data_IF_451385889220
#
_entry.id   IF_451385889220
#
_cell.length_a   1.000
_cell.length_b   1.000
_cell.length_c   1.000
_cell.angle_alpha   90.00
_cell.angle_beta   90.00
_cell.angle_gamma   90.00
#
_symmetry.space_group_name_H-M   'P 1'
#
loop_
_entity.id
_entity.type
_entity.pdbx_description
1 polymer ?
#
# COMPACT_ATOMS: atom_id res chain seq x y z
N UNK A 1 -8.47 30.85 19.07
CA UNK A 1 -8.96 29.84 18.04
C UNK A 1 -9.51 29.10 18.28
N UNK A 2 -11.18 28.52 18.51
CA UNK A 2 -11.63 27.76 19.33
C UNK A 2 -11.20 26.57 18.30
N UNK A 3 -11.17 25.33 18.47
CA UNK A 3 -10.94 24.07 17.29
C UNK A 3 -12.25 23.75 16.90
N UNK A 4 -12.59 23.71 15.88
CA UNK A 4 -13.87 23.36 15.56
C UNK A 4 -13.39 21.75 14.39
N UNK A 5 -14.16 20.56 15.12
CA UNK A 5 -13.93 19.51 14.63
C UNK A 5 -14.74 19.19 13.80
N UNK A 6 -15.80 20.08 13.55
CA UNK A 6 -16.94 19.71 12.06
C UNK A 6 -16.05 20.35 11.05
N UNK A 7 -14.53 21.02 10.74
CA UNK A 7 -14.09 21.18 9.62
C UNK A 7 -13.14 19.90 9.24
N UNK A 8 -13.10 19.00 9.80
CA UNK A 8 -12.34 17.72 9.70
C UNK A 8 -13.43 16.82 9.10
N UNK A 9 -13.78 17.11 7.47
CA UNK A 9 -14.80 16.74 6.97
C UNK A 9 -14.71 16.17 5.68
N UNK A 10 -14.50 15.30 4.72
CA UNK A 10 -14.62 15.31 3.18
C UNK A 10 -15.14 16.36 2.47
N UNK A 11 -14.67 16.31 0.96
CA UNK A 11 -15.28 17.58 0.18
C UNK A 11 -16.62 17.78 0.41
N UNK A 12 -17.51 16.57 0.32
CA UNK A 12 -18.81 17.39 0.11
C UNK A 12 -19.58 17.10 1.73
N UNK A 13 -18.60 17.60 2.93
CA UNK A 13 -19.29 17.49 4.34
C UNK A 13 -18.84 16.14 4.25
N UNK A 14 -18.54 14.75 3.69
CA UNK A 14 -18.34 13.49 4.73
C UNK A 14 -17.93 13.28 6.09
N UNK A 15 -18.26 12.47 6.93
CA UNK A 15 -17.38 12.04 8.00
C UNK A 15 -16.44 11.17 7.49
N UNK A 16 -15.19 11.46 7.30
CA UNK A 16 -14.14 10.37 6.90
C UNK A 16 -13.22 9.84 7.94
N UNK A 17 -13.82 9.78 9.13
CA UNK A 17 -13.23 9.38 10.53
C UNK A 17 -13.61 7.62 10.07
N UNK A 18 -12.53 6.44 10.61
CA UNK A 18 -12.01 5.71 10.64
C UNK A 18 -13.75 5.39 11.94
N UNK A 19 -14.35 4.21 11.24
CA UNK A 19 -15.88 4.01 11.99
C UNK A 19 -15.39 3.06 13.58
N UNK A 20 -15.50 3.55 14.71
CA UNK A 20 -15.42 3.43 15.93
C UNK A 20 -15.57 1.83 15.81
N UNK A 21 -16.26 0.70 15.36
CA UNK A 21 -16.45 -0.44 15.76
C UNK A 21 -15.47 -1.25 14.49
N UNK A 22 -14.60 -0.62 13.51
CA UNK A 22 -13.24 -0.77 13.42
C UNK A 22 -12.27 -0.85 14.17
N UNK A 23 -12.27 -0.07 14.45
CA UNK A 23 -10.96 0.53 15.84
C UNK A 23 -11.35 -0.51 16.60
N UNK A 24 -12.51 -0.76 17.33
CA UNK A 24 -13.16 -1.81 18.47
C UNK A 24 -12.27 -3.07 17.61
N UNK A 25 -12.81 -3.67 16.56
CA UNK A 25 -12.30 -4.98 15.84
C UNK A 25 -10.66 -5.28 16.22
N UNK A 26 -9.92 -4.22 15.48
CA UNK A 26 -8.83 -4.08 15.15
C UNK A 26 -7.52 -4.08 16.73
N UNK A 27 -8.21 -2.89 17.33
CA UNK A 27 -7.80 -3.10 19.27
C UNK A 27 -7.71 -4.94 19.53
N UNK A 28 -9.01 -5.21 19.47
CA UNK A 28 -9.42 -6.79 19.94
C UNK A 28 -8.52 -7.84 18.89
N UNK A 29 -8.34 -7.66 18.04
CA UNK A 29 -7.78 -8.48 17.47
C UNK A 29 -6.33 -8.60 17.50
N UNK A 30 -6.03 -8.02 17.88
CA UNK A 30 -4.41 -7.43 18.37
C UNK A 30 -4.11 -7.90 19.86
N UNK A 31 -5.07 -7.42 20.71
CA UNK A 31 -5.04 -8.03 22.03
C UNK A 31 -5.21 -9.28 22.06
N UNK A 32 -5.87 -10.20 21.77
CA UNK A 32 -6.03 -11.49 21.19
C UNK A 32 -4.90 -12.27 20.63
N UNK A 33 -4.01 -11.37 19.80
CA UNK A 33 -3.20 -12.34 19.29
C UNK A 33 -1.66 -11.78 20.19
N UNK A 34 -1.91 -11.01 20.89
CA UNK A 34 -1.08 -10.56 22.30
C UNK A 34 -1.29 -11.84 22.97
N UNK A 35 -2.31 -12.55 23.74
CA UNK A 35 -2.30 -13.22 24.75
C UNK A 35 -2.02 -14.85 23.92
N UNK A 36 -2.19 -14.75 22.16
CA UNK A 36 -1.68 -15.95 22.06
C UNK A 36 -0.47 -16.45 21.73
N UNK A 37 0.37 -15.39 21.54
CA UNK A 37 2.08 -15.69 21.53
C UNK A 37 2.22 -14.98 23.01
N UNK A 38 2.04 -14.80 24.27
CA UNK A 38 2.38 -14.28 25.47
C UNK A 38 2.89 -13.55 25.86
N UNK A 39 2.66 -12.21 24.94
CA UNK A 39 3.19 -11.39 25.11
C UNK A 39 1.56 -10.39 26.05
N UNK A 40 2.18 -9.53 26.80
CA UNK A 40 1.51 -8.95 28.02
C UNK A 40 0.58 -7.91 27.54
N UNK A 41 1.89 -6.76 26.55
CA UNK A 41 1.51 -5.82 26.23
C UNK A 41 2.00 -5.23 25.04
N UNK A 42 1.53 -4.35 23.74
CA UNK A 42 2.20 -3.82 22.92
C UNK A 42 2.03 -2.59 23.14
N UNK A 43 3.43 -1.35 22.89
CA UNK A 43 3.92 -0.01 22.31
C UNK A 43 3.63 0.36 21.12
N UNK A 44 2.82 1.14 21.11
CA UNK A 44 2.50 1.39 19.12
C UNK A 44 2.75 2.36 18.96
N UNK A 45 4.12 3.13 18.17
CA UNK A 45 4.54 4.56 18.06
C UNK A 45 4.60 4.79 16.89
N UNK A 46 4.41 3.68 15.67
CA UNK A 46 4.69 3.76 14.13
C UNK A 46 3.42 4.41 13.59
N UNK A 47 3.41 5.53 12.56
CA UNK A 47 1.93 6.47 12.16
C UNK A 47 1.18 5.78 11.44
N UNK A 48 1.28 4.22 10.71
CA UNK A 48 0.47 3.46 9.94
C UNK A 48 0.08 3.13 11.07
N UNK A 49 0.33 2.25 12.27
CA UNK A 49 -0.08 1.46 13.26
C UNK A 49 -0.98 2.20 14.01
N UNK A 50 -0.48 3.85 14.28
CA UNK A 50 -1.67 4.17 15.09
C UNK A 50 -2.97 4.40 14.13
N UNK A 51 -2.43 5.14 13.11
CA UNK A 51 -3.85 5.16 12.31
C UNK A 51 -4.40 4.37 12.04
N UNK A 52 -4.22 3.24 11.66
CA UNK A 52 -4.70 1.48 11.67
C UNK A 52 -5.44 0.88 12.97
N UNK A 53 -4.86 1.68 14.22
CA UNK A 53 -5.17 0.77 15.34
C UNK A 53 -6.66 2.11 16.31
N UNK A 54 -6.16 3.81 16.13
CA UNK A 54 -6.34 4.48 16.67
C UNK A 54 -7.31 5.40 15.70
N UNK A 55 -7.45 5.66 14.53
CA UNK A 55 -8.18 6.41 13.48
C UNK A 55 -7.04 7.61 13.20
N UNK A 56 -6.43 8.12 13.57
CA UNK A 56 -5.65 8.96 13.66
C UNK A 56 -3.88 9.03 13.45
N UNK A 57 -2.98 9.65 13.46
CA UNK A 57 -1.70 9.67 13.48
C UNK A 57 -1.20 11.28 14.22
N UNK A 58 -1.54 11.28 15.51
CA UNK A 58 -1.61 12.47 15.83
C UNK A 58 0.40 12.05 16.65
N UNK A 59 1.07 12.98 17.13
CA UNK A 59 2.33 12.38 18.19
C UNK A 59 1.81 11.26 19.17
N UNK A 60 1.56 10.29 18.62
CA UNK A 60 1.31 9.79 20.32
C UNK A 60 2.03 8.39 20.47
N UNK A 61 1.94 7.44 21.75
CA UNK A 61 2.21 6.08 21.80
C UNK A 61 0.78 5.07 22.56
N UNK A 62 0.47 4.41 21.38
CA UNK A 62 -0.73 3.34 21.81
C UNK A 62 -0.05 2.43 22.87
N UNK A 63 -0.68 1.87 24.04
CA UNK A 63 -0.24 1.16 24.82
C UNK A 63 -1.49 -0.20 24.48
N UNK A 64 -1.63 -1.21 24.07
CA UNK A 64 -2.57 -2.25 24.22
C UNK A 64 -2.06 -3.01 24.55
N UNK A 65 -3.05 -3.67 25.82
CA UNK A 65 -2.86 -4.76 26.55
C UNK A 65 -3.45 -5.95 25.99
N UNK A 66 -2.92 -7.40 26.08
CA UNK A 66 -3.42 -8.30 25.89
C UNK A 66 -4.68 -8.57 26.60
N UNK A 67 -5.81 -9.61 26.09
CA UNK A 67 -7.28 -9.91 26.65
C UNK A 67 -6.95 -10.23 28.30
N UNK A 68 -6.10 -10.97 28.79
CA UNK A 68 -6.09 -11.55 29.61
C UNK A 68 -5.09 -11.09 30.90
N UNK A 69 -4.29 -9.88 30.42
CA UNK A 69 -3.43 -8.89 31.18
C UNK A 69 -4.11 -7.90 31.74
N UNK A 70 -5.60 -7.82 32.07
CA UNK A 70 -6.22 -6.55 32.52
C UNK A 70 -5.36 -5.04 32.52
N UNK A 71 -4.61 -4.90 31.03
CA UNK A 71 -4.21 -3.58 31.10
C UNK A 71 -5.04 -3.17 30.06
N UNK A 72 -6.03 -1.81 30.62
CA UNK A 72 -6.86 -1.30 29.64
C UNK A 72 -5.36 -0.27 28.40
N UNK A 73 -6.40 -0.20 26.88
CA UNK A 73 -6.05 0.73 26.10
C UNK A 73 -5.68 1.84 25.99
N UNK A 74 -4.38 2.65 25.99
CA UNK A 74 -4.32 4.13 26.67
C UNK A 74 -3.75 4.23 25.36
N UNK A 75 -4.16 5.73 24.93
CA UNK A 75 -3.37 6.64 23.79
C UNK A 75 -2.64 7.52 24.39
N UNK A 76 -1.51 7.55 24.73
CA UNK A 76 -0.56 8.65 25.24
C UNK A 76 -0.26 9.70 24.33
N UNK A 77 -0.72 11.05 23.83
CA UNK A 77 -1.20 11.85 23.22
C UNK A 77 0.25 13.03 23.48
N UNK A 78 1.27 13.36 22.42
CA UNK A 78 2.34 14.20 23.06
C UNK A 78 1.90 15.65 22.63
N UNK A 79 0.66 16.12 21.28
CA UNK A 79 0.50 16.67 21.03
C UNK A 79 -1.11 16.64 20.04
N UNK A 80 -1.64 17.85 19.96
CA UNK A 80 -3.30 17.65 19.78
C UNK A 80 -4.42 16.56 20.44
N UNK A 81 -4.22 16.67 21.49
CA UNK A 81 -5.08 15.42 22.30
C UNK A 81 -6.61 15.69 21.93
N UNK A 82 -7.44 16.81 21.69
CA UNK A 82 -8.47 16.72 21.43
C UNK A 82 -8.80 16.24 19.94
N UNK A 83 -7.69 16.59 19.14
CA UNK A 83 -8.03 15.86 17.63
C UNK A 83 -7.88 14.62 17.84
N UNK A 84 -6.89 13.61 18.33
CA UNK A 84 -6.70 12.38 18.64
C UNK A 84 -8.03 11.73 19.03
N UNK A 85 -8.64 12.37 19.97
CA UNK A 85 -9.66 12.10 20.25
C UNK A 85 -11.16 11.97 19.64
N UNK A 86 -11.27 13.23 19.00
CA UNK A 86 -11.66 13.36 17.86
C UNK A 86 -11.94 12.27 16.75
N UNK A 87 -10.42 12.18 16.39
CA UNK A 87 -10.23 11.08 15.04
C UNK A 87 -10.86 9.68 15.84
N UNK A 88 -10.73 9.24 16.89
CA UNK A 88 -10.71 8.20 17.68
C UNK A 88 -12.65 7.52 18.12
N UNK A 89 -13.25 8.57 17.79
CA UNK A 89 -14.46 8.60 17.91
C UNK A 89 -15.16 9.06 19.10
N UNK A 90 -14.29 10.34 19.93
CA UNK A 90 -15.14 10.94 20.97
C UNK A 90 -14.71 9.98 21.95
N UNK A 91 -16.18 10.18 22.94
CA UNK A 91 -16.62 9.31 23.86
C UNK A 91 -16.80 7.81 23.82
N UNK A 92 -16.81 7.40 22.47
CA UNK A 92 -17.33 5.77 21.83
C UNK A 92 -15.92 5.24 21.73
N UNK A 93 -14.43 5.74 21.76
CA UNK A 93 -13.41 6.15 21.33
C UNK A 93 -12.74 4.28 21.92
N UNK A 94 -12.58 3.14 21.26
CA UNK A 94 -12.14 1.86 22.08
C UNK A 94 -10.88 2.05 23.35
N UNK A 95 -10.44 3.04 23.15
CA UNK A 95 -9.41 3.42 24.31
C UNK A 95 -9.33 4.68 24.68
N UNK A 96 -8.69 4.81 26.08
CA UNK A 96 -8.75 5.68 26.60
C UNK A 96 -7.55 6.86 26.17
N UNK A 97 -8.12 8.21 25.72
CA UNK A 97 -6.68 9.23 25.53
C UNK A 97 -6.57 9.62 26.81
N UNK A 98 -4.91 9.86 26.93
CA UNK A 98 -4.57 10.34 27.72
C UNK A 98 -3.25 11.59 27.62
N UNK A 99 -2.73 12.64 28.08
CA UNK A 99 -1.47 13.28 27.82
C UNK A 99 -0.55 12.41 28.32
N UNK A 100 0.45 13.03 26.98
CA UNK A 100 1.72 11.93 27.30
C UNK A 100 2.29 12.13 28.44
N UNK A 101 3.32 11.22 29.51
CA UNK A 101 3.58 11.43 30.77
C UNK A 101 5.39 12.21 30.87
N UNK A 102 5.87 12.46 29.17
CA UNK A 102 6.56 12.64 29.34
C UNK A 102 7.54 11.49 28.70
N UNK A 103 8.99 11.72 27.96
CA UNK A 103 9.84 10.43 28.03
C UNK A 103 10.39 9.92 29.14
N UNK A 104 10.79 10.57 30.25
CA UNK A 104 11.25 10.58 31.09
C UNK A 104 10.19 9.81 32.47
N UNK A 105 9.44 9.79 32.19
CA UNK A 105 8.31 9.52 33.38
C UNK A 105 7.45 8.03 32.61
N UNK A 106 7.99 7.68 31.85
CA UNK A 106 6.76 6.53 30.54
C UNK A 106 7.09 5.31 31.10
N UNK A 107 7.70 4.81 31.91
CA UNK A 107 8.48 3.55 32.31
C UNK A 107 7.44 3.68 33.37
N UNK A 108 7.49 4.98 34.22
CA UNK A 108 6.32 4.44 35.69
C UNK A 108 4.66 4.74 34.95
N UNK A 109 4.80 5.45 34.38
CA UNK A 109 3.21 5.84 33.95
C UNK A 109 2.64 4.14 33.39
N UNK A 110 3.76 3.38 32.21
CA UNK A 110 3.15 2.17 32.30
C UNK A 110 2.77 1.31 33.44
N UNK A 111 3.87 0.98 34.22
CA UNK A 111 3.87 0.33 35.78
C UNK A 111 2.62 0.36 36.04
N UNK A 112 2.31 1.88 36.27
CA UNK A 112 0.55 2.18 36.91
C UNK A 112 -0.19 1.99 35.96
N UNK A 113 -0.18 1.94 34.86
CA UNK A 113 -1.00 0.97 33.80
C UNK A 113 -1.12 -0.57 34.00
N UNK A 114 -0.69 -0.91 34.79
CA UNK A 114 -0.56 -2.38 35.12
C UNK A 114 0.50 -3.46 34.23
N UNK A 115 1.43 -2.33 33.40
CA UNK A 115 2.59 -3.05 32.69
C UNK A 115 3.78 -4.51 33.93
N UNK A 116 3.73 -5.46 33.77
CA UNK A 116 4.35 -6.01 34.97
C UNK A 116 5.95 -6.54 33.73
N UNK A 117 5.49 -6.35 32.67
CA UNK A 117 7.05 -6.11 31.70
C UNK A 117 6.89 -5.72 31.02
N UNK A 118 8.08 -5.24 30.23
CA UNK A 118 8.30 -4.12 29.08
C UNK A 118 7.28 -4.81 28.16
N UNK A 119 6.51 -3.21 27.17
CA UNK A 119 5.76 -4.11 25.89
C UNK A 119 6.48 -4.30 24.76
N UNK A 120 5.92 -5.19 24.03
CA UNK A 120 6.45 -4.94 22.54
C UNK A 120 6.61 -3.98 21.90
N UNK A 121 7.44 -3.59 21.43
CA UNK A 121 7.52 -2.74 19.89
C UNK A 121 7.90 -2.93 19.04
N UNK A 122 7.85 -2.00 17.81
CA UNK A 122 8.18 -2.51 16.37
C UNK A 122 9.18 -2.58 16.05
N UNK A 123 10.04 -2.94 16.52
CA UNK A 123 11.85 -3.26 15.96
C UNK A 123 11.92 -3.34 14.45
N UNK A 124 10.75 -3.75 13.58
CA UNK A 124 11.04 -3.83 12.41
C UNK A 124 10.55 -2.68 11.71
N UNK A 125 9.84 -2.06 12.89
CA UNK A 125 9.65 -0.37 11.95
C UNK A 125 10.37 0.85 12.38
N UNK A 126 10.72 0.89 13.38
CA UNK A 126 11.50 2.10 13.77
C UNK A 126 13.06 2.35 14.04
N UNK A 127 13.59 2.58 13.68
CA UNK A 127 15.43 2.80 13.44
C UNK A 127 15.76 2.54 15.42
N UNK A 128 16.74 1.81 15.10
CA UNK A 128 17.80 1.31 15.49
C UNK A 128 17.83 2.21 16.93
N UNK A 129 18.25 3.46 16.65
CA UNK A 129 18.17 4.31 17.79
C UNK A 129 17.23 5.01 18.85
N UNK A 130 15.99 4.78 17.99
CA UNK A 130 14.53 5.23 18.27
C UNK A 130 13.88 4.09 19.43
N UNK A 131 14.06 2.59 19.07
CA UNK A 131 14.14 1.60 19.83
C UNK A 131 14.73 1.87 21.04
N UNK A 132 16.07 1.84 21.02
CA UNK A 132 17.60 1.52 21.91
C UNK A 132 16.93 2.93 23.14
N UNK A 133 16.44 4.26 22.65
CA UNK A 133 15.96 5.19 23.26
C UNK A 133 14.80 4.77 24.14
N UNK A 134 13.70 4.13 23.17
CA UNK A 134 12.45 3.83 24.24
C UNK A 134 12.87 2.77 25.48
N UNK A 135 13.29 1.48 24.81
CA UNK A 135 13.94 0.87 25.38
C UNK A 135 14.75 1.07 27.24
N UNK A 136 15.88 2.32 27.15
CA UNK A 136 15.58 3.11 28.07
C UNK A 136 15.21 3.83 29.06
N UNK A 137 13.87 4.22 28.24
CA UNK A 137 12.75 4.40 29.33
C UNK A 137 11.86 3.96 30.02
N UNK A 138 12.16 2.79 29.77
CA UNK A 138 11.05 1.26 30.04
C UNK A 138 12.05 0.63 30.97
N UNK A 139 13.31 1.33 31.62
CA UNK A 139 14.10 0.47 32.95
C UNK A 139 13.51 0.52 34.43
N UNK A 140 12.51 0.97 34.07
CA UNK A 140 12.06 0.52 35.38
C UNK A 140 10.82 -0.39 35.65
N UNK A 141 10.75 -1.14 34.32
CA UNK A 141 9.36 -2.45 34.31
C UNK A 141 10.88 -3.35 33.68
N UNK A 142 10.09 -4.61 34.27
CA UNK A 142 11.46 -5.53 34.25
C UNK A 142 11.22 -6.47 32.51
N UNK A 143 11.85 -7.50 32.20
CA UNK A 143 12.36 -8.20 31.25
C UNK A 143 12.28 -6.96 30.33
N UNK A 144 12.78 -7.54 28.68
CA UNK A 144 13.31 -6.99 27.61
C UNK A 144 11.96 -6.77 26.94
N UNK A 145 11.93 -6.26 26.07
CA UNK A 145 10.79 -5.63 24.84
C UNK A 145 11.13 -6.68 23.50
N UNK A 146 10.11 -7.10 23.19
CA UNK A 146 10.08 -8.18 22.26
C UNK A 146 9.63 -7.00 20.91
N UNK A 147 9.90 -8.23 19.45
CA UNK A 147 9.00 -7.47 18.72
C UNK A 147 8.02 -7.90 18.06
N UNK A 148 6.81 -7.14 18.08
CA UNK A 148 5.79 -7.61 17.22
C UNK A 148 5.25 -6.61 16.21
N UNK A 149 6.40 -6.31 15.36
CA UNK A 149 5.96 -5.70 13.98
C UNK A 149 5.26 -7.12 12.79
N UNK A 150 6.05 -8.52 13.12
CA UNK A 150 5.68 -9.09 12.25
C UNK A 150 3.95 -9.73 12.15
N UNK A 151 3.73 -9.28 13.66
CA UNK A 151 2.16 -9.78 14.24
C UNK A 151 1.36 -8.85 13.59
N UNK A 152 1.46 -7.12 13.32
CA UNK A 152 0.56 -6.14 12.51
C UNK A 152 0.63 -6.33 11.59
N UNK A 153 1.72 -6.52 10.87
CA UNK A 153 1.50 -7.21 9.29
C UNK A 153 0.60 -8.08 8.96
N UNK A 154 0.70 -9.17 9.98
CA UNK A 154 -0.31 -10.48 10.01
C UNK A 154 -1.84 -10.13 9.61
N UNK A 155 -2.30 -9.21 10.75
CA UNK A 155 -3.40 -8.75 11.59
C UNK A 155 -3.57 -8.01 10.29
N UNK A 156 -2.95 -7.00 9.23
CA UNK A 156 -3.26 -6.42 8.15
C UNK A 156 -3.25 -6.88 6.66
N UNK A 157 -2.70 -8.45 6.64
CA UNK A 157 -2.97 -9.17 5.47
C UNK A 157 -4.11 -9.36 5.05
N UNK A 158 -5.52 -9.81 5.83
CA UNK A 158 -7.11 -9.58 6.05
C UNK A 158 -7.48 -7.90 6.18
N UNK A 159 -8.13 -7.55 5.08
CA UNK A 159 -8.76 -6.47 4.86
C UNK A 159 -10.29 -6.44 5.70
N UNK A 160 -10.87 -5.90 6.00
CA UNK A 160 -12.21 -5.73 6.43
C UNK A 160 -13.12 -5.48 5.46
N UNK A 161 -14.36 -5.35 5.39
CA UNK A 161 -15.53 -4.87 4.65
C UNK A 161 -15.25 -3.56 4.14
N UNK A 162 -14.69 -2.98 5.22
CA UNK A 162 -14.63 -0.75 5.38
C UNK A 162 -13.41 -1.02 4.46
N UNK A 163 -12.22 -1.47 4.87
CA UNK A 163 -11.13 -1.37 4.23
C UNK A 163 -11.04 -0.97 3.04
N UNK A 164 -11.65 -2.85 2.20
CA UNK A 164 -11.95 -3.05 1.36
C UNK A 164 -12.40 -1.78 0.12
N UNK A 165 -13.83 -1.34 0.70
CA UNK A 165 -14.43 -0.27 0.48
C UNK A 165 -13.49 0.74 0.29
N UNK A 166 -12.53 1.33 0.69
CA UNK A 166 -11.55 2.03 0.95
C UNK A 166 -10.54 2.27 -0.41
N UNK A 167 -10.40 0.93 -0.46
CA UNK A 167 -9.28 0.58 -1.64
C UNK A 167 -10.45 0.96 -2.86
N UNK A 168 -11.79 0.39 -2.73
CA UNK A 168 -12.74 0.29 -4.34
C UNK A 168 -12.40 1.98 -4.73
N UNK A 169 -12.86 2.78 -3.34
CA UNK A 169 -12.68 4.20 -3.77
C UNK A 169 -11.39 4.92 -4.09
N UNK A 170 -10.74 4.06 -3.39
CA UNK A 170 -9.21 4.79 -4.37
C UNK A 170 -9.35 3.92 -6.08
N UNK A 171 -9.29 2.70 -6.58
CA UNK A 171 -10.02 2.44 -7.60
C UNK A 171 -10.71 3.49 -8.57
N UNK A 172 -11.77 3.83 -8.30
CA UNK A 172 -12.56 5.19 -8.46
C UNK A 172 -11.80 6.14 -9.42
N UNK A 173 -10.52 6.79 -8.02
CA UNK A 173 -10.26 7.57 -8.56
C UNK A 173 -9.45 7.64 -9.63
N UNK A 174 -8.89 6.34 -9.57
CA UNK A 174 -7.62 6.05 -10.62
C UNK A 174 -8.26 6.11 -11.80
N UNK A 175 -9.28 5.32 -12.05
CA UNK A 175 -9.68 5.87 -13.10
C UNK A 175 -10.22 6.89 -13.75
N UNK A 176 -10.39 7.96 -13.09
CA UNK A 176 -10.65 9.23 -13.48
C UNK A 176 -9.45 9.91 -13.74
N UNK A 177 -8.09 9.56 -13.56
CA UNK A 177 -7.59 9.93 -13.56
C UNK A 177 -6.82 9.80 -15.16
N UNK A 178 -6.78 8.03 -15.18
CA UNK A 178 -6.52 7.44 -16.64
C UNK A 178 -7.23 7.85 -17.82
N UNK A 179 -8.95 9.00 -17.37
CA UNK A 179 -10.00 9.13 -18.43
C UNK A 179 -8.88 10.91 -18.60
N UNK A 180 -8.79 11.11 -17.17
CA UNK A 180 -7.75 12.86 -17.45
C UNK A 180 -6.46 12.45 -18.33
N UNK A 181 -5.57 11.19 -18.06
CA UNK A 181 -4.50 11.38 -19.18
C UNK A 181 -5.37 11.29 -20.67
N UNK A 182 -6.14 10.08 -21.01
CA UNK A 182 -7.00 10.19 -22.46
C UNK A 182 -7.11 11.61 -22.61
N UNK A 183 -7.57 12.67 -22.08
CA UNK A 183 -8.30 13.78 -22.76
C UNK A 183 -7.07 14.99 -22.57
N UNK A 184 -6.02 14.27 -21.90
CA UNK A 184 -5.16 15.78 -21.84
C UNK A 184 -3.35 15.09 -22.40
N UNK A 185 -3.39 13.72 -22.89
CA UNK A 185 -2.57 13.06 -23.29
C UNK A 185 -2.17 13.07 -24.92
N UNK A 186 -1.72 12.35 -25.25
CA UNK A 186 -1.25 11.82 -26.75
C UNK A 186 -0.21 12.44 -27.49
N UNK A 187 -0.13 12.73 -28.68
CA UNK A 187 1.44 12.91 -29.82
C UNK A 187 1.96 13.75 -29.41
N UNK A 188 3.31 13.97 -29.03
CA UNK A 188 4.29 15.10 -28.57
C UNK A 188 4.00 15.74 -27.33
N UNK A 189 3.10 15.08 -26.65
CA UNK A 189 3.28 15.65 -25.06
C UNK A 189 4.16 14.69 -23.88
N UNK A 190 4.53 15.27 -23.30
CA UNK A 190 5.93 14.87 -22.90
C UNK A 190 4.95 13.83 -21.34
N UNK A 191 5.67 12.93 -20.76
CA UNK A 191 5.55 12.05 -19.77
C UNK A 191 5.07 12.78 -18.52
N UNK A 192 5.91 13.39 -17.93
CA UNK A 192 5.56 14.98 -16.94
C UNK A 192 4.51 15.44 -16.90
N UNK A 193 4.15 16.01 -18.37
CA UNK A 193 3.05 16.85 -18.60
C UNK A 193 1.64 15.95 -18.36
N UNK A 194 1.58 14.80 -18.65
CA UNK A 194 0.32 13.64 -18.67
C UNK A 194 0.25 13.36 -17.35
N UNK A 195 1.66 13.21 -16.19
CA UNK A 195 1.57 13.02 -14.79
C UNK A 195 0.94 13.97 -14.29
N UNK A 196 1.01 15.45 -14.32
CA UNK A 196 1.25 16.67 -13.41
C UNK A 196 -0.65 16.64 -13.71
N UNK A 197 -1.47 16.44 -15.29
CA UNK A 197 -2.67 16.50 -15.38
C UNK A 197 -3.58 15.24 -13.86
N UNK A 198 -2.89 14.20 -14.16
CA UNK A 198 -3.76 13.10 -13.56
C UNK A 198 -3.15 13.09 -11.66
N UNK A 199 -2.23 13.73 -11.60
CA UNK A 199 -2.00 14.38 -10.43
C UNK A 199 -3.33 15.07 -9.88
N UNK A 200 -3.24 16.02 -10.77
CA UNK A 200 -4.27 17.09 -10.14
C UNK A 200 -5.57 16.19 -10.14
N UNK A 201 -5.94 15.51 -10.69
CA UNK A 201 -7.37 14.78 -10.23
C UNK A 201 -6.76 14.30 -8.94
N UNK A 202 -6.11 13.55 -8.79
CA UNK A 202 -5.53 12.75 -7.41
C UNK A 202 -5.97 13.83 -6.22
N UNK A 203 -5.11 15.10 -6.37
CA UNK A 203 -4.98 16.01 -5.16
C UNK A 203 -6.65 16.58 -5.21
N UNK A 204 -7.26 16.60 -5.90
CA UNK A 204 -8.44 17.45 -5.88
C UNK A 204 -9.62 16.32 -4.96
N UNK A 205 -9.63 14.85 -5.22
CA UNK A 205 -9.86 14.15 -4.87
C UNK A 205 -9.31 13.54 -3.19
N UNK A 206 -8.55 14.28 -2.54
CA UNK A 206 -8.59 14.19 -1.27
C UNK A 206 -6.84 13.79 -1.13
N UNK A 207 -5.95 13.46 -1.98
CA UNK A 207 -4.84 12.60 -1.98
C UNK A 207 -3.64 13.52 -0.91
N UNK A 208 -3.52 12.69 0.04
CA UNK A 208 -2.56 13.66 1.13
C UNK A 208 -0.78 13.29 0.94
N UNK A 209 -0.89 13.56 -0.37
CA UNK A 209 0.73 13.72 -0.79
C UNK A 209 2.02 12.81 0.01
N UNK A 210 1.36 11.64 -0.01
CA UNK A 210 2.20 10.21 0.35
C UNK A 210 1.66 8.72 0.09
N UNK A 211 2.56 8.12 -0.77
CA UNK A 211 2.63 6.65 -0.82
C UNK A 211 3.36 6.28 0.13
N UNK A 212 3.34 5.03 1.13
CA UNK A 212 3.86 4.39 2.27
C UNK A 212 4.69 3.04 1.72
N UNK A 213 5.42 2.87 1.92
CA UNK A 213 6.11 1.48 1.82
C UNK A 213 6.85 1.23 3.09
N UNK A 214 6.74 0.04 3.30
CA UNK A 214 7.70 -1.21 3.95
C UNK A 214 9.00 -0.95 3.89
N UNK A 215 9.35 -1.52 2.36
CA UNK A 215 10.52 -1.81 2.62
C UNK A 215 11.04 -0.37 2.02
N UNK A 216 12.44 -0.36 3.49
CA UNK A 216 13.22 1.16 3.28
C UNK A 216 14.46 0.72 2.42
N UNK A 217 14.98 1.38 1.79
CA UNK A 217 14.71 3.37 1.62
C UNK A 217 13.83 3.99 0.83
N UNK A 218 12.43 2.72 0.03
CA UNK A 218 11.81 3.25 -0.94
C UNK A 218 10.98 4.47 -0.79
N UNK A 219 11.13 4.98 -1.96
CA UNK A 219 10.21 6.31 -2.25
C UNK A 219 9.34 6.07 -3.53
N UNK A 220 8.10 5.87 -3.65
CA UNK A 220 7.39 5.60 -4.51
C UNK A 220 6.47 7.16 -5.22
N UNK A 221 7.01 7.05 -6.67
CA UNK A 221 5.92 8.45 -7.22
C UNK A 221 4.05 7.60 -7.38
N UNK A 222 3.74 8.20 -7.55
CA UNK A 222 2.48 8.35 -7.93
C UNK A 222 1.99 7.80 -9.13
N UNK A 223 2.23 8.21 -10.01
CA UNK A 223 2.24 8.43 -11.35
C UNK A 223 2.86 7.70 -12.14
N UNK A 224 3.24 6.54 -12.63
CA UNK A 224 4.54 6.27 -13.17
C UNK A 224 4.16 6.60 -14.79
N UNK A 225 4.64 7.28 -15.85
CA UNK A 225 4.32 7.15 -16.86
C UNK A 225 5.77 7.49 -17.69
N UNK A 226 5.80 5.78 -18.65
CA UNK A 226 6.62 5.74 -19.79
C UNK A 226 6.40 5.82 -21.23
N UNK A 227 6.76 6.95 -22.13
CA UNK A 227 7.04 6.46 -23.68
C UNK A 227 7.98 5.85 -24.17
N UNK A 228 7.76 4.51 -24.82
CA UNK A 228 8.76 3.88 -25.79
C UNK A 228 9.82 3.20 -24.67
N UNK A 229 11.18 3.93 -25.01
CA UNK A 229 12.62 3.52 -24.37
C UNK A 229 12.05 4.18 -22.80
N UNK A 230 11.96 5.20 -22.72
CA UNK A 230 11.87 5.23 -21.20
C UNK A 230 10.94 4.22 -20.37
N UNK A 231 10.45 3.06 -20.96
CA UNK A 231 9.72 2.06 -19.96
C UNK A 231 10.70 0.98 -19.61
N UNK A 232 11.96 1.28 -20.55
CA UNK A 232 13.05 -0.07 -20.43
C UNK A 232 14.34 0.16 -19.79
N UNK A 233 14.31 1.37 -19.17
CA UNK A 233 15.41 1.93 -18.51
C UNK A 233 15.01 1.73 -17.00
N UNK A 234 15.84 0.74 -16.33
CA UNK A 234 15.82 0.57 -14.89
C UNK A 234 16.20 1.39 -14.29
N UNK A 235 15.69 1.59 -12.44
CA UNK A 235 15.85 2.43 -11.60
C UNK A 235 16.29 1.56 -10.22
N UNK A 236 16.16 2.80 -8.79
CA UNK A 236 16.37 1.65 -8.11
C UNK A 236 15.18 1.00 -7.29
N UNK A 237 14.01 1.38 -8.11
CA UNK A 237 12.85 0.95 -7.51
C UNK A 237 12.37 -0.68 -7.91
N UNK A 238 12.28 -1.90 -7.24
CA UNK A 238 12.21 -2.89 -7.22
C UNK A 238 10.70 -3.03 -7.62
N UNK A 239 10.54 -2.75 -9.60
CA UNK A 239 9.35 -2.84 -10.39
C UNK A 239 9.64 -3.22 -11.31
N UNK A 240 9.12 -4.01 -12.62
CA UNK A 240 9.38 -3.95 -13.75
C UNK A 240 9.06 -3.11 -14.93
N UNK A 241 8.61 -1.68 -14.62
CA UNK A 241 8.93 -0.55 -15.17
C UNK A 241 8.69 0.76 -13.76
N UNK A 242 9.82 1.16 -14.27
CA UNK A 242 10.28 2.05 -12.90
C UNK A 242 10.13 4.05 -13.87
N UNK A 243 10.11 3.88 -15.06
CA UNK A 243 10.31 5.10 -15.66
C UNK A 243 12.09 5.77 -15.02
N UNK A 244 12.11 7.34 -16.07
CA UNK A 244 13.57 7.55 -16.29
C UNK A 244 13.09 8.89 -14.91
N UNK A 245 12.01 8.74 -14.37
CA UNK A 245 11.74 10.56 -13.64
C UNK A 245 12.94 11.53 -14.09
N UNK A 246 12.74 12.86 -13.63
CA UNK A 246 13.44 13.82 -13.75
C UNK A 246 14.77 14.21 -13.67
N UNK A 247 15.42 13.36 -13.13
CA UNK A 247 16.86 13.82 -12.53
C UNK A 247 17.15 12.50 -11.75
N UNK A 248 18.71 12.77 -11.32
CA UNK A 248 19.39 11.55 -11.03
C UNK A 248 18.89 10.96 -9.22
N UNK A 249 18.43 12.05 -8.47
CA UNK A 249 17.75 12.50 -7.49
C UNK A 249 16.08 11.50 -7.35
N UNK A 250 15.79 11.94 -9.05
CA UNK A 250 14.39 11.48 -9.24
C UNK A 250 14.04 10.30 -10.18
N UNK A 251 15.19 9.02 -9.99
CA UNK A 251 15.17 8.48 -11.11
C UNK A 251 14.11 7.48 -11.54
N UNK A 252 12.96 8.29 -10.81
CA UNK A 252 11.15 6.93 -10.85
C UNK A 252 10.20 7.97 -11.25
N UNK A 253 9.61 7.32 -11.97
CA UNK A 253 7.98 8.27 -12.65
C UNK A 253 8.40 8.60 -13.21
N UNK A 254 7.51 9.77 -14.34
CA UNK A 254 7.67 10.31 -15.26
C UNK A 254 8.60 11.25 -15.80
N UNK A 255 9.01 10.94 -16.88
CA UNK A 255 10.13 12.00 -17.55
C UNK A 255 9.94 13.15 -18.49
N UNK A 256 10.85 13.41 -19.37
CA UNK A 256 10.45 14.11 -20.10
C UNK A 256 10.82 13.86 -21.75
N UNK A 257 10.45 12.19 -21.77
CA UNK A 257 10.10 11.54 -23.14
C UNK A 257 8.87 11.73 -23.77
N UNK A 258 8.66 12.11 -24.68
CA UNK A 258 7.58 12.64 -25.19
C UNK A 258 6.93 11.49 -26.22
N UNK A 259 5.33 11.41 -26.28
CA UNK A 259 4.70 10.62 -26.60
C UNK A 259 5.11 10.78 -28.51
N UNK A 260 5.39 9.60 -29.30
CA UNK A 260 5.55 8.92 -30.50
C UNK A 260 4.56 8.62 -31.07
N UNK A 261 4.35 8.53 -32.58
CA UNK A 261 3.51 7.75 -33.05
C UNK A 261 3.94 5.98 -33.23
N UNK A 262 3.09 5.12 -32.79
CA UNK A 262 3.26 3.78 -32.95
C UNK A 262 4.24 3.28 -31.51
N UNK A 263 4.43 4.18 -30.69
CA UNK A 263 5.26 3.22 -29.23
C UNK A 263 3.88 3.11 -28.04
N UNK A 264 4.26 2.28 -27.54
CA UNK A 264 3.52 2.02 -26.75
C UNK A 264 3.95 2.55 -25.17
N UNK A 265 2.70 3.34 -24.54
CA UNK A 265 2.89 4.19 -23.42
C UNK A 265 2.48 3.87 -22.13
N UNK A 266 3.17 2.99 -21.32
CA UNK A 266 2.72 2.21 -20.24
C UNK A 266 2.24 3.27 -19.42
N UNK A 267 1.18 3.93 -18.60
CA UNK A 267 0.38 4.41 -17.37
C UNK A 267 0.87 3.39 -16.03
N UNK A 268 0.62 3.84 -15.37
CA UNK A 268 1.24 3.03 -13.83
C UNK A 268 0.58 3.61 -12.82
N UNK A 269 -0.23 3.89 -11.85
CA UNK A 269 -1.00 4.91 -11.52
C UNK A 269 -1.56 4.22 -9.73
N UNK A 270 -0.52 4.66 -8.63
CA UNK A 270 -1.14 4.59 -7.50
C UNK A 270 -1.78 5.93 -6.81
N UNK A 271 -2.63 5.13 -6.08
CA UNK A 271 -3.52 6.19 -5.97
C UNK A 271 -3.75 5.72 -4.21
N UNK A 272 -4.12 6.78 -3.39
CA UNK A 272 -4.31 6.74 -1.75
C UNK A 272 -5.43 7.17 -1.59
N UNK A 273 -6.81 6.63 -1.21
CA UNK A 273 -7.76 7.21 -0.42
C UNK A 273 -7.96 6.93 0.97
N UNK A 274 -8.17 7.94 1.98
CA UNK A 274 -8.21 7.44 2.98
C UNK A 274 -7.02 6.70 3.66
N UNK A 275 -6.14 6.61 3.39
CA UNK A 275 -4.56 5.80 3.50
C UNK A 275 -4.42 4.67 3.13
N UNK A 276 -5.59 4.49 2.15
CA UNK A 276 -5.31 3.54 1.35
C UNK A 276 -4.62 3.14 -0.05
N UNK A 277 -4.30 2.20 -0.33
CA UNK A 277 -3.93 2.44 -1.79
C UNK A 277 -4.75 1.43 -2.78
N UNK A 278 -4.54 1.65 -3.88
CA UNK A 278 -5.12 1.18 -5.06
C UNK A 278 -3.59 1.13 -6.59
N UNK A 279 -3.86 0.29 -7.05
CA UNK A 279 -2.87 0.63 -7.87
C UNK A 279 -2.82 -0.21 -8.88
N UNK A 280 -2.59 0.20 -10.25
CA UNK A 280 -3.17 0.29 -11.60
C UNK A 280 -2.92 0.70 -12.89
N UNK A 281 -2.27 -0.55 -13.93
CA UNK A 281 -1.74 0.05 -15.10
C UNK A 281 -2.49 -0.56 -16.13
N UNK A 282 -2.48 1.19 -17.24
CA UNK A 282 -3.15 0.24 -18.53
C UNK A 282 -2.02 0.73 -20.09
N UNK A 283 -2.28 0.61 -21.15
CA UNK A 283 -1.50 1.15 -21.71
C UNK A 283 -2.10 2.12 -22.88
N UNK A 284 -1.08 2.70 -23.50
CA UNK A 284 -1.78 4.26 -24.41
C UNK A 284 -1.18 3.75 -25.68
N UNK A 285 -1.69 4.66 -26.46
CA UNK A 285 -0.68 4.64 -28.14
C UNK A 285 -1.37 5.80 -29.06
N UNK A 286 -0.07 6.59 -29.69
CA UNK A 286 -1.22 7.51 -30.60
C UNK A 286 -0.71 6.89 -31.88
N UNK A 287 -1.52 6.26 -32.48
CA UNK A 287 -1.96 5.84 -33.83
C UNK A 287 -1.52 4.61 -33.80
N UNK A 288 -1.90 3.90 -32.89
CA UNK A 288 -1.91 2.39 -32.68
C UNK A 288 -0.47 1.78 -32.82
N UNK A 289 -0.57 0.32 -31.75
CA UNK A 289 0.17 -0.10 -31.75
C UNK A 289 0.72 -1.44 -32.98
N UNK A 290 1.95 -1.56 -33.06
CA UNK A 290 2.06 -3.05 -33.68
C UNK A 290 1.56 -4.04 -33.71
N UNK A 291 1.33 -4.94 -34.83
CA UNK A 291 0.71 -6.02 -33.72
C UNK A 291 1.67 -6.72 -33.05
N UNK A 292 2.52 -7.03 -33.11
CA UNK A 292 3.89 -7.55 -32.22
C UNK A 292 3.39 -7.46 -30.80
N UNK A 293 3.21 -5.74 -30.92
CA UNK A 293 2.93 -5.02 -29.47
C UNK A 293 1.53 -5.52 -29.01
N UNK A 294 0.74 -5.23 -29.73
CA UNK A 294 -0.88 -5.95 -29.22
C UNK A 294 -1.15 -7.24 -28.56
N UNK A 295 -0.21 -8.32 -29.26
CA UNK A 295 0.29 -9.94 -29.08
C UNK A 295 1.00 -9.90 -27.67
N UNK A 296 1.97 -9.20 -27.38
CA UNK A 296 2.51 -9.13 -26.20
C UNK A 296 1.65 -8.60 -25.14
N UNK A 297 0.91 -7.41 -25.43
CA UNK A 297 -0.16 -7.31 -24.10
C UNK A 297 -1.11 -7.99 -24.34
N UNK A 298 -1.68 -9.07 -25.04
CA UNK A 298 -2.86 -9.86 -24.54
C UNK A 298 -2.17 -11.34 -23.97
N UNK A 299 -0.64 -11.68 -24.22
CA UNK A 299 -0.32 -12.68 -23.39
C UNK A 299 -0.38 -12.15 -21.93
N UNK A 300 0.32 -10.72 -21.77
CA UNK A 300 0.18 -10.53 -20.06
C UNK A 300 -1.48 -10.29 -19.86
N UNK A 301 -2.29 -10.02 -20.44
CA UNK A 301 -3.76 -10.34 -20.06
C UNK A 301 -4.33 -11.94 -19.32
N UNK A 302 -3.44 -12.85 -20.67
CA UNK A 302 -3.54 -13.94 -20.16
C UNK A 302 -3.00 -14.36 -19.04
N UNK A 303 -1.73 -13.97 -18.95
CA UNK A 303 -0.89 -14.01 -17.35
C UNK A 303 -1.62 -13.74 -16.11
N UNK A 304 -1.74 -12.21 -16.21
CA UNK A 304 -2.46 -11.93 -15.27
C UNK A 304 -3.83 -13.06 -14.71
N UNK A 305 -4.57 -13.33 -15.92
CA UNK A 305 -6.16 -14.11 -15.74
C UNK A 305 -5.29 -15.39 -14.94
N UNK A 306 -4.60 -16.28 -15.19
CA UNK A 306 -3.79 -17.20 -15.17
C UNK A 306 -3.51 -17.12 -13.06
N UNK A 307 -2.97 -15.90 -13.25
CA UNK A 307 -2.22 -15.41 -11.23
C UNK A 307 -3.90 -15.49 -10.56
N UNK A 308 -4.72 -14.53 -11.39
CA UNK A 308 -6.12 -14.62 -10.61
C UNK A 308 -6.46 -15.45 -10.22
N UNK A 309 -6.47 -16.17 -11.10
CA UNK A 309 -7.79 -17.97 -11.04
C UNK A 309 -6.42 -18.84 -9.48
N UNK A 310 -5.37 -18.85 -9.81
CA UNK A 310 -5.03 -19.32 -9.38
C UNK A 310 -5.09 -19.01 -7.83
N UNK A 311 -4.76 -17.83 -7.33
CA UNK A 311 -5.11 -17.22 -6.07
C UNK A 311 -6.62 -17.51 -5.64
N UNK A 312 -7.37 -16.63 -6.84
CA UNK A 312 -9.14 -17.17 -6.76
C UNK A 312 -9.19 -18.54 -6.07
N UNK A 313 -8.38 -19.25 -6.22
CA UNK A 313 -8.44 -21.06 -5.59
C UNK A 313 -8.46 -21.64 -4.61
N UNK A 314 -6.95 -20.14 -3.60
CA UNK A 314 -6.65 -20.32 -2.34
C UNK A 314 -4.98 -20.68 -2.86
N UNK A 315 -4.60 -21.09 -3.77
CA UNK A 315 -3.18 -21.56 -4.29
C UNK A 315 -1.96 -20.96 -3.73
N UNK A 316 -0.92 -21.55 -3.27
CA UNK A 316 0.14 -20.77 -2.71
C UNK A 316 0.38 -19.29 -3.87
N UNK A 317 0.58 -18.44 -3.32
CA UNK A 317 1.41 -17.22 -3.78
C UNK A 317 2.80 -18.10 -5.10
N UNK A 318 3.69 -19.27 -4.36
CA UNK A 318 4.56 -18.95 -5.49
C UNK A 318 4.11 -20.15 -6.09
N UNK A 319 3.42 -21.00 -5.98
CA UNK A 319 2.63 -21.38 -6.82
C UNK A 319 2.11 -21.02 -8.39
N UNK A 320 1.47 -19.67 -7.85
CA UNK A 320 0.75 -18.74 -8.94
C UNK A 320 1.77 -18.32 -9.56
N UNK A 321 2.65 -17.69 -9.30
CA UNK A 321 4.04 -17.12 -9.87
C UNK A 321 4.91 -18.51 -10.82
N UNK A 322 4.83 -19.39 -10.56
CA UNK A 322 5.51 -20.49 -11.37
C UNK A 322 4.77 -20.82 -12.55
N UNK A 323 3.48 -21.12 -12.03
CA UNK A 323 2.32 -21.31 -13.22
C UNK A 323 2.63 -20.10 -14.13
N UNK A 324 2.47 -19.10 -13.65
CA UNK A 324 2.45 -17.95 -14.65
C UNK A 324 3.85 -17.51 -15.42
N UNK A 325 4.71 -17.74 -14.61
CA UNK A 325 6.70 -18.11 -15.26
C UNK A 325 6.34 -19.10 -16.09
N UNK A 326 6.42 -20.31 -15.50
CA UNK A 326 6.29 -21.33 -17.02
C UNK A 326 5.55 -21.23 -18.19
N UNK A 327 4.28 -20.57 -18.08
CA UNK A 327 3.38 -20.00 -19.35
C UNK A 327 4.28 -18.88 -20.11
N UNK A 328 4.90 -17.85 -19.34
CA UNK A 328 5.32 -16.47 -20.06
C UNK A 328 6.80 -17.31 -20.59
N UNK A 329 7.50 -18.11 -20.42
CA UNK A 329 8.85 -19.11 -20.94
C UNK A 329 7.76 -19.89 -22.45
N UNK A 330 7.02 -20.69 -22.07
CA UNK A 330 6.63 -21.48 -22.89
C UNK A 330 5.68 -20.05 -24.44
N UNK A 331 5.36 -19.11 -24.07
CA UNK A 331 4.86 -17.78 -24.83
C UNK A 331 5.82 -17.32 -25.62
N UNK A 332 7.48 -17.53 -25.26
CA UNK A 332 8.92 -17.26 -25.45
C UNK A 332 8.99 -15.91 -24.65
N UNK A 333 8.94 -15.86 -23.64
CA UNK A 333 8.90 -13.92 -22.80
C UNK A 333 9.82 -14.33 -21.51
N UNK A 334 10.32 -15.21 -21.27
CA UNK A 334 10.92 -15.41 -20.15
C UNK A 334 12.44 -14.49 -19.93
N UNK A 335 12.75 -14.10 -21.12
CA UNK A 335 13.74 -13.06 -20.91
C UNK A 335 13.56 -11.85 -21.00
N UNK A 336 11.90 -11.28 -21.09
CA UNK A 336 11.40 -9.60 -20.89
C UNK A 336 10.69 -9.73 -19.78
N UNK A 337 10.01 -10.79 -19.40
CA UNK A 337 8.62 -10.90 -18.04
C UNK A 337 9.61 -10.09 -16.56
N UNK A 338 8.81 -9.23 -16.59
CA UNK A 338 8.67 -8.09 -15.22
C UNK A 338 10.61 -7.15 -15.10
N UNK A 339 10.81 -7.29 -16.48
CA UNK A 339 12.38 -6.20 -16.86
C UNK A 339 13.47 -7.01 -17.77
N UNK A 340 14.37 -6.23 -17.78
CA UNK A 340 15.33 -7.21 -18.75
C UNK A 340 16.35 -7.31 -17.81
N UNK A 341 16.96 -8.80 -18.18
CA UNK A 341 18.09 -8.86 -17.04
C UNK A 341 19.56 -8.15 -17.11
N UNK A 342 19.98 -8.41 -15.75
CA UNK A 342 19.63 -8.62 -14.69
C UNK A 342 18.71 -7.66 -13.75
N UNK A 343 18.19 -7.03 -14.76
CA UNK A 343 16.89 -6.02 -13.28
C UNK A 343 16.06 -6.91 -13.33
N UNK A 344 15.71 -7.71 -13.48
CA UNK A 344 14.22 -8.38 -13.59
C UNK A 344 13.81 -7.94 -12.03
N UNK A 345 12.36 -7.71 -12.03
CA UNK A 345 11.66 -7.40 -10.65
C UNK A 345 10.81 -9.22 -10.36
N UNK A 346 11.13 -9.85 -9.26
CA UNK A 346 10.79 -11.56 -8.73
C UNK A 346 9.85 -11.40 -8.19
N UNK A 347 8.89 -10.81 -8.80
CA UNK A 347 7.59 -11.04 -8.40
C UNK A 347 6.44 -10.57 -9.67
N UNK A 348 5.28 -11.14 -9.52
CA UNK A 348 4.23 -10.99 -10.58
C UNK A 348 3.05 -9.88 -9.77
N UNK A 349 2.79 -9.72 -8.82
CA UNK A 349 2.05 -9.11 -7.63
C UNK A 349 2.51 -9.28 -5.99
N UNK A 350 1.85 -8.21 -5.78
CA UNK A 350 2.66 -7.67 -4.08
C UNK A 350 1.09 -7.29 -3.31
N UNK A 351 0.67 -7.45 -2.54
CA UNK A 351 -0.40 -7.39 -1.47
C UNK A 351 -0.54 -5.53 -1.40
N UNK A 352 -1.36 -4.91 -1.11
CA UNK A 352 -1.26 -3.47 -1.02
C UNK A 352 -2.46 -3.28 0.09
N UNK A 353 -2.22 -1.98 1.10
CA UNK A 353 -3.61 -1.44 2.27
C UNK A 353 -3.21 -0.26 2.38
N UNK A 354 -2.78 -0.05 3.70
CA UNK A 354 -2.17 1.05 4.15
C UNK A 354 -0.76 1.49 3.28
N UNK A 355 -0.16 0.28 3.14
CA UNK A 355 1.08 0.65 2.28
C UNK A 355 1.23 0.24 1.44
N UNK A 356 2.04 0.45 0.40
CA UNK A 356 2.34 -0.10 -1.42
C UNK A 356 2.69 -1.61 -1.37
N UNK A 357 3.68 -2.08 -0.61
CA UNK A 357 4.12 -3.11 -0.77
C UNK A 357 4.06 -4.24 0.37
N UNK A 358 2.58 -4.32 1.12
CA UNK A 358 1.87 -5.20 1.26
C UNK A 358 2.40 -6.78 1.33
N UNK A 359 2.24 -7.56 2.66
CA UNK A 359 2.42 -9.44 2.03
C UNK A 359 1.04 -9.35 1.84
N UNK A 360 0.93 -11.05 1.20
CA UNK A 360 1.46 -11.54 0.61
C UNK A 360 2.62 -11.05 -0.60
N UNK A 361 3.42 -11.88 -1.68
CA UNK A 361 3.78 -11.38 -2.61
C UNK A 361 3.51 -12.38 -3.40
N UNK A 362 3.35 -12.15 -4.84
CA UNK A 362 3.23 -13.56 -6.05
C UNK A 362 4.69 -13.63 -6.12
N UNK A 363 5.50 -14.50 -5.26
CA UNK A 363 7.00 -14.56 -6.16
C UNK A 363 7.06 -16.09 -5.44
N UNK A 364 8.87 -16.64 -6.20
CA UNK A 364 9.12 -17.78 -5.75
C UNK A 364 9.46 -17.80 -4.41
N UNK A 365 9.22 -19.34 -3.70
CA UNK A 365 9.08 -19.15 -2.47
C UNK A 365 8.15 -18.54 -1.76
N UNK A 366 7.18 -18.25 -1.89
CA UNK A 366 6.34 -17.15 -0.77
C UNK A 366 5.29 -18.54 -0.62
N UNK A 367 5.48 -19.17 0.52
CA UNK A 367 4.55 -20.75 0.06
C UNK A 367 3.46 -20.36 0.76
N UNK A 368 2.66 -19.57 0.58
CA UNK A 368 1.40 -19.11 1.42
C UNK A 368 0.39 -18.44 0.49
N UNK A 369 -0.91 -18.71 1.09
CA UNK A 369 -2.08 -18.60 -0.07
C UNK A 369 -2.33 -17.23 0.13
N UNK A 370 -2.86 -16.45 -0.13
CA UNK A 370 -3.98 -14.97 -0.17
C UNK A 370 -5.04 -15.34 0.62
N UNK A 371 -5.42 -14.82 1.91
CA UNK A 371 -6.52 -15.31 2.43
C UNK A 371 -7.30 -14.93 2.14
N UNK A 372 -8.83 -14.62 2.44
CA UNK A 372 -10.55 -14.45 2.10
C UNK A 372 -10.11 -12.95 2.48
N UNK A 373 -10.63 -11.90 1.54
CA UNK A 373 -10.50 -11.35 2.53
C UNK A 373 -8.95 -10.18 2.15
N UNK A 374 -8.17 -10.59 1.78
CA UNK A 374 -6.40 -10.54 0.89
C UNK A 374 -6.78 -9.72 -0.17
N UNK A 375 -5.91 -8.41 -0.35
CA UNK A 375 -6.27 -7.95 -1.58
C UNK A 375 -4.52 -7.94 -2.45
N UNK A 376 -4.29 -7.98 -3.59
CA UNK A 376 -3.56 -8.30 -4.27
C UNK A 376 -3.68 -7.11 -5.52
N UNK A 377 -2.25 -6.44 -5.66
CA UNK A 377 -2.03 -5.74 -7.32
C UNK A 377 -1.31 -6.71 -7.90
N UNK A 378 -1.77 -7.24 -9.03
CA UNK A 378 -1.79 -8.18 -10.02
C UNK A 378 -1.25 -7.43 -11.50
N UNK A 379 0.30 -7.66 -11.75
CA UNK A 379 0.73 -6.63 -12.77
C UNK A 379 2.32 -7.37 -13.43
N UNK A 380 1.65 -8.12 -14.25
CA UNK A 380 3.00 -8.59 -15.29
C UNK A 380 2.74 -8.13 -16.70
N UNK A 381 4.37 -7.32 -16.53
CA UNK A 381 4.75 -6.63 -17.32
C UNK A 381 5.96 -7.13 -18.37
N UNK A 382 6.36 -6.82 -19.81
CA UNK A 382 7.25 -7.15 -20.49
C UNK A 382 8.11 -5.93 -20.42
N UNK A 383 9.44 -6.24 -20.82
CA UNK A 383 10.02 -5.28 -20.97
C UNK A 383 11.43 -5.37 -22.04
N UNK A 384 11.05 -4.43 -23.30
CA UNK A 384 12.04 -4.67 -24.86
C UNK A 384 12.94 -3.24 -24.31
N UNK A 385 13.61 -3.24 -25.29
CA UNK A 385 14.83 -2.02 -25.34
C UNK A 385 14.26 -0.83 -25.90
N UNK A 386 13.00 -1.01 -26.61
CA UNK A 386 12.62 0.17 -27.35
C UNK A 386 10.74 0.55 -26.55
N UNK A 387 10.77 -0.43 -25.32
CA UNK A 387 9.48 -0.04 -24.56
C UNK A 387 9.19 -1.12 -23.76
N UNK A 388 8.20 -1.10 -22.71
CA UNK A 388 7.60 -1.55 -21.59
C UNK A 388 6.11 -2.06 -21.94
N UNK A 389 5.33 -3.31 -21.75
CA UNK A 389 4.10 -3.04 -21.74
C UNK A 389 3.73 -4.54 -21.23
N UNK A 390 2.06 -3.69 -20.47
CA UNK A 390 1.45 -5.22 -19.67
C UNK A 390 0.41 -4.36 -19.08
N UNK A 391 -0.46 -4.78 -17.92
CA UNK A 391 -1.57 -4.36 -17.56
C UNK A 391 -1.42 -4.50 -15.91
N UNK A 392 -2.10 -3.56 -15.00
CA UNK A 392 -1.97 -4.13 -13.70
C UNK A 392 -4.07 -3.74 -12.84
N UNK A 393 -4.18 -4.40 -11.79
CA UNK A 393 -5.52 -4.29 -11.40
C UNK A 393 -4.99 -4.68 -9.66
N UNK A 394 -6.04 -3.79 -8.96
CA UNK A 394 -6.28 -4.39 -7.42
C UNK A 394 -7.14 -5.22 -7.19
N UNK A 395 -7.16 -6.33 -7.23
CA UNK A 395 -8.14 -7.51 -6.55
C UNK A 395 -8.11 -7.90 -5.26
N UNK A 396 -9.29 -8.27 -4.74
CA UNK A 396 -9.85 -8.99 -3.53
C UNK A 396 -10.06 -10.09 -3.72
N UNK A 397 -9.69 -11.28 -2.45
CA UNK A 397 -10.03 -12.11 -2.73
C UNK A 397 -11.40 -12.91 -1.78
N UNK A 398 -12.27 -13.17 -3.14
CA UNK A 398 -13.55 -13.70 -2.54
C UNK A 398 -13.75 -14.99 -2.12
N UNK A 399 -14.97 -15.65 -1.35
CA UNK A 399 -15.81 -16.75 -1.44
C UNK A 399 -15.83 -17.45 -3.30
N UNK A 400 -16.06 -16.30 -3.92
CA UNK A 400 -16.19 -16.15 -5.45
C UNK A 400 -15.42 -16.61 -6.46
N UNK A 401 -14.42 -16.08 -5.93
CA UNK A 401 -12.61 -15.92 -6.36
C UNK A 401 -12.82 -14.32 -5.86
N UNK A 402 -11.55 -14.29 -7.79
CA UNK A 402 -11.03 -12.24 -7.09
C UNK A 402 -11.71 -11.46 -8.04
N UNK A 403 -12.64 -10.68 -6.98
CA UNK A 403 -12.89 -9.27 -7.63
C UNK A 403 -12.28 -8.20 -7.47
N UNK A 404 -12.42 -7.30 -8.81
CA UNK A 404 -11.51 -6.36 -9.05
C UNK A 404 -12.08 -4.65 -8.42
N UNK A 405 -11.15 -4.27 -8.12
CA UNK A 405 -11.03 -3.05 -7.01
C UNK A 405 -10.95 -1.90 -7.75
N UNK A 406 -10.20 -1.92 -8.68
CA UNK A 406 -9.73 -0.94 -9.96
C UNK A 406 -10.40 -0.78 -10.70
N UNK A 407 -9.59 -0.53 -12.39
CA UNK A 407 -10.15 -0.49 -13.87
C UNK A 407 -11.25 -1.67 -14.15
N UNK A 408 -10.39 -2.96 -14.21
CA UNK A 408 -10.58 -4.24 -14.62
C UNK A 408 -10.97 -4.16 -16.32
N UNK A 409 -12.94 -4.26 -16.73
CA UNK A 409 -13.18 -4.23 -17.67
C UNK A 409 -14.25 -3.08 -18.09
N UNK A 410 -13.85 -2.22 -16.60
CA UNK A 410 -14.28 -0.46 -17.05
C UNK A 410 -13.20 0.79 -17.71
N UNK A 411 -11.76 -0.27 -18.02
CA UNK A 411 -11.23 0.21 -18.86
C UNK A 411 -10.15 -0.30 -19.71
N UNK A 412 -10.62 -0.15 -20.84
CA UNK A 412 -9.64 -1.08 -21.94
C UNK A 412 -8.18 -1.26 -21.48
N UNK A 413 -7.50 -2.12 -21.80
CA UNK A 413 -6.03 -2.35 -21.58
C UNK A 413 -5.36 -2.17 -22.41
N UNK A 414 -5.90 -1.68 -23.82
CA UNK A 414 -5.32 -0.33 -24.48
C UNK A 414 -6.25 0.92 -25.06
N UNK A 415 -5.28 1.95 -24.67
CA UNK A 415 -6.50 3.21 -25.31
C UNK A 415 -5.55 3.67 -26.81
N UNK A 416 -6.08 4.38 -27.45
CA UNK A 416 -5.90 5.03 -28.49
C UNK A 416 -6.20 6.68 -28.44
N UNK A 417 -5.56 7.55 -28.32
CA UNK A 417 -5.22 8.62 -28.49
C UNK A 417 -5.93 9.64 -29.91
#
# INVERSE_FOLDING_TARGET
MVWDPRRIVGPDGQDWRVPVSELESRQLRLSSSLSEIGIESALIDDPVELYWLTGGRQSSMLLVGANDSGIENINLVQRSKKRAIFESGGDDSPHITEDHPGMSNLGESLAKSGCTRKPALLAGKIPQDRWAFINSKLSDIPGESQDCTGLLYSLRETKSNWEIDMIRESGEINRNMFEEIYNSGGLGKTEVEMAASADAISRSAGFGGRIRMRKWPMDCDRVVITAGHSGAVPSYFDSAVSGLGTSPISSLGAGFAKVEEGQPVLVDIVHVHRGYVSDCTRMFSSGGLSREWEQRLEDMVEISSIVKSSLGRGDECSKAWEIAFDTSEEMGHGGHLMGIPPNQAKFLGHSVGLELDESPVVAKGFDRALELGGVMAIEPKLVFEDGAIGIEDTWVRSTEGMECLTAGNKLPHLTEW
#
